data_IF_261511603794
#
_entry.id   IF_261511603794
#
_cell.length_a   1.000
_cell.length_b   1.000
_cell.length_c   1.000
_cell.angle_alpha   90.00
_cell.angle_beta   90.00
_cell.angle_gamma   90.00
#
_symmetry.space_group_name_H-M   'P 1'
#
loop_
_entity.id
_entity.type
_entity.pdbx_description
1 polymer ?
#
# COMPACT_ATOMS: atom_id res chain seq x y z
N UNK A 1 -21.58 0.78 8.11
CA UNK A 1 -21.43 2.39 7.78
C UNK A 1 -20.39 2.87 7.58
N UNK A 2 -20.31 4.42 6.97
CA UNK A 2 -18.98 4.91 6.89
C UNK A 2 -18.67 5.30 7.92
N UNK A 3 -19.28 5.88 9.17
CA UNK A 3 -18.60 6.17 10.66
C UNK A 3 -17.67 5.08 11.33
N UNK A 4 -18.20 3.95 10.70
CA UNK A 4 -17.74 2.52 11.70
C UNK A 4 -16.23 2.56 10.24
N UNK A 5 -16.22 2.61 9.15
CA UNK A 5 -15.23 2.67 8.58
C UNK A 5 -14.07 3.67 8.68
N UNK A 6 -14.09 4.93 8.98
CA UNK A 6 -13.86 6.05 9.39
C UNK A 6 -13.20 5.60 11.08
N UNK A 7 -13.87 5.06 11.38
CA UNK A 7 -13.46 4.67 13.11
C UNK A 7 -12.29 3.82 13.16
N UNK A 8 -12.47 2.19 12.48
CA UNK A 8 -11.47 1.75 12.22
C UNK A 8 -9.94 2.00 11.41
N UNK A 9 -10.48 3.11 10.42
CA UNK A 9 -9.15 3.50 9.42
C UNK A 9 -8.39 4.78 10.72
N UNK A 10 -8.81 5.32 11.72
CA UNK A 10 -8.36 5.95 12.43
C UNK A 10 -7.71 4.94 13.93
N UNK A 11 -8.27 4.11 13.88
CA UNK A 11 -7.70 2.87 14.66
C UNK A 11 -5.89 2.72 14.22
N UNK A 12 -6.57 1.99 13.15
CA UNK A 12 -5.28 1.15 11.88
C UNK A 12 -4.01 2.56 12.19
N UNK A 13 -4.11 3.88 11.73
CA UNK A 13 -3.54 5.04 11.78
C UNK A 13 -2.97 5.39 13.16
N UNK A 14 -3.06 5.12 14.13
CA UNK A 14 -2.81 5.51 15.40
C UNK A 14 -1.91 3.96 15.82
N UNK A 15 -2.03 2.76 15.07
CA UNK A 15 -1.09 1.61 15.57
C UNK A 15 0.09 1.58 14.93
N UNK A 16 0.74 2.86 13.68
CA UNK A 16 1.92 2.64 13.15
C UNK A 16 1.80 1.08 12.51
N UNK A 17 1.39 0.47 11.98
CA UNK A 17 1.37 -0.48 11.38
C UNK A 17 1.56 -0.56 9.64
N UNK A 18 2.41 -1.11 9.18
CA UNK A 18 2.90 -0.61 7.96
C UNK A 18 1.75 -0.94 6.74
N UNK A 19 1.65 0.01 5.78
CA UNK A 19 0.73 -0.03 4.68
C UNK A 19 -0.12 -0.99 4.32
N UNK A 20 0.82 -2.07 4.10
CA UNK A 20 0.44 -3.39 3.53
C UNK A 20 -0.54 -3.83 4.30
N UNK A 21 -0.44 -4.32 5.67
CA UNK A 21 -1.09 -4.17 7.01
C UNK A 21 -2.69 -3.90 6.89
N UNK A 22 -2.70 -2.54 7.19
CA UNK A 22 -3.60 -1.80 7.24
C UNK A 22 -4.66 -2.33 5.36
N UNK A 23 -4.08 -2.07 4.81
CA UNK A 23 -4.43 -2.24 3.66
C UNK A 23 -5.30 -3.20 3.49
N UNK A 24 -5.01 -4.98 4.21
CA UNK A 24 -5.48 -6.01 4.18
C UNK A 24 -6.67 -5.56 5.02
N UNK A 25 -7.03 -5.17 6.08
CA UNK A 25 -8.01 -4.43 6.88
C UNK A 25 -9.34 -3.81 5.65
N UNK A 26 -8.59 -2.80 4.98
CA UNK A 26 -9.05 -2.26 4.16
C UNK A 26 -9.78 -2.52 2.81
N UNK A 27 -9.20 -3.47 2.67
CA UNK A 27 -9.90 -4.21 1.18
C UNK A 27 -10.98 -4.91 1.82
N UNK A 28 -11.28 -6.07 2.83
CA UNK A 28 -12.10 -6.27 3.41
C UNK A 28 -13.42 -5.67 4.12
N UNK A 29 -13.01 -4.36 3.98
CA UNK A 29 -14.00 -3.59 4.29
C UNK A 29 -14.52 -3.13 3.07
N UNK A 30 -14.29 -3.56 1.82
CA UNK A 30 -14.62 -2.21 0.91
C UNK A 30 -15.56 -3.56 -0.72
N UNK A 31 -16.35 -2.89 -1.11
CA UNK A 31 -16.67 -3.82 -1.97
C UNK A 31 -15.80 -3.40 -3.52
N UNK A 32 -15.38 -2.13 -3.81
CA UNK A 32 -14.52 -2.03 -4.59
C UNK A 32 -12.91 -1.98 -4.94
N UNK A 33 -12.24 -2.29 -3.56
CA UNK A 33 -11.12 -2.24 -3.47
C UNK A 33 -10.83 -3.84 -3.34
N UNK A 34 -9.35 -4.60 -3.74
CA UNK A 34 -8.48 -5.87 -3.56
C UNK A 34 -9.66 -6.46 -4.90
N UNK A 35 -9.63 -5.65 -6.57
CA UNK A 35 -9.98 -6.29 -7.36
C UNK A 35 -11.84 -5.93 -7.56
N UNK A 36 -12.63 -5.76 -6.33
CA UNK A 36 -14.33 -5.68 -6.25
C UNK A 36 -14.74 -4.95 -7.53
N UNK A 37 -13.69 -3.76 -7.78
CA UNK A 37 -13.99 -3.05 -9.20
C UNK A 37 -14.02 -3.79 -10.37
N UNK A 38 -13.34 -4.13 -10.95
CA UNK A 38 -12.79 -5.34 -12.16
C UNK A 38 -14.13 -6.58 -11.98
N UNK A 39 -14.45 -7.21 -11.03
CA UNK A 39 -15.92 -8.01 -10.78
C UNK A 39 -17.32 -6.96 -10.87
N UNK A 40 -17.09 -5.78 -10.26
CA UNK A 40 -18.40 -5.37 -10.80
C UNK A 40 -18.58 -4.54 -12.38
N UNK A 41 -17.15 -4.84 -12.69
CA UNK A 41 -17.20 -4.04 -13.99
C UNK A 41 -17.76 -5.44 -15.34
N UNK A 42 -17.28 -6.28 -14.56
CA UNK A 42 -16.76 -7.85 -15.92
C UNK A 42 -18.40 -7.53 -16.84
N UNK A 43 -18.54 -8.11 -17.86
CA UNK A 43 -17.28 -8.54 -18.93
C UNK A 43 -17.15 -7.71 -19.82
N UNK A 44 -16.79 -6.45 -18.83
CA UNK A 44 -16.11 -5.01 -19.41
C UNK A 44 -14.47 -5.25 -19.44
N UNK A 45 -13.67 -4.99 -20.51
CA UNK A 45 -12.07 -4.54 -20.47
C UNK A 45 -11.66 -3.58 -19.38
N UNK A 46 -10.83 -3.62 -18.93
CA UNK A 46 -10.38 -2.42 -17.87
C UNK A 46 -8.94 -2.31 -18.52
N UNK A 47 -8.68 -0.94 -18.68
CA UNK A 47 -7.44 -0.52 -18.67
C UNK A 47 -7.35 0.75 -17.43
N UNK A 48 -6.43 0.16 -16.88
CA UNK A 48 -5.87 0.99 -15.63
C UNK A 48 -4.52 1.86 -15.78
N UNK A 49 -4.49 2.90 -15.89
CA UNK A 49 -3.32 4.10 -15.62
C UNK A 49 -3.09 4.56 -14.37
N UNK A 50 -1.93 3.87 -13.88
CA UNK A 50 -1.46 4.01 -12.27
C UNK A 50 -0.37 5.29 -12.45
N UNK A 51 -0.31 5.72 -11.52
CA UNK A 51 0.77 6.61 -10.91
C UNK A 51 1.43 6.09 -9.54
N UNK A 52 2.32 5.46 -9.57
CA UNK A 52 2.56 4.44 -8.01
C UNK A 52 3.70 5.63 -7.87
N UNK A 53 3.33 5.57 -6.30
CA UNK A 53 4.31 6.74 -5.52
C UNK A 53 4.79 5.59 -4.48
N UNK A 54 4.53 4.19 -4.22
CA UNK A 54 5.10 3.00 -3.60
C UNK A 54 6.14 2.27 -4.37
N UNK A 55 7.47 1.63 -3.30
CA UNK A 55 7.71 0.48 -3.96
C UNK A 55 7.12 -0.59 -4.52
N UNK A 56 7.38 -0.95 -5.44
CA UNK A 56 7.21 -2.15 -6.53
C UNK A 56 6.22 -3.53 -5.63
N UNK A 57 6.86 -3.63 -4.41
CA UNK A 57 6.78 -5.15 -3.33
C UNK A 57 5.63 -4.58 -2.71
N UNK A 58 5.02 -3.54 -2.35
CA UNK A 58 3.86 -3.33 -1.65
C UNK A 58 2.56 -3.53 -1.91
N UNK A 59 1.84 -4.61 -1.43
CA UNK A 59 0.32 -4.97 -1.80
C UNK A 59 -0.58 -3.77 -2.02
N UNK A 60 -0.78 -3.22 -2.76
CA UNK A 60 -1.58 -2.26 -3.00
C UNK A 60 -3.51 -2.50 -2.68
N UNK A 61 -3.64 -1.78 -2.18
CA UNK A 61 -5.67 -1.89 -2.08
C UNK A 61 -6.16 -0.94 -3.24
N UNK A 62 -5.63 -1.94 -4.96
CA UNK A 62 -6.26 -1.01 -5.77
C UNK A 62 -7.44 -1.83 -6.31
N UNK A 63 -8.31 -1.24 -6.94
CA UNK A 63 -9.75 -1.35 -7.07
C UNK A 63 -9.74 -2.58 -8.01
N UNK A 64 -8.80 -2.80 -9.31
CA UNK A 64 -8.16 -3.45 -10.20
C UNK A 64 -7.16 -4.68 -10.52
N UNK A 65 -6.89 -4.65 -9.10
CA UNK A 65 -5.54 -6.00 -8.59
C UNK A 65 -6.27 -7.04 -7.74
N UNK A 66 -5.86 -8.10 -7.89
CA UNK A 66 -6.32 -9.23 -6.87
C UNK A 66 -5.73 -8.74 -5.90
N UNK A 67 -6.22 -9.15 -4.48
CA UNK A 67 -5.67 -9.50 -3.34
C UNK A 67 -5.55 -10.67 -3.10
N UNK A 68 -4.15 -10.23 -2.53
CA UNK A 68 -3.33 -12.22 -2.02
C UNK A 68 -3.87 -11.97 -0.51
N UNK A 69 -4.26 -11.12 0.14
CA UNK A 69 -4.94 -10.89 1.79
C UNK A 69 -6.46 -11.67 2.08
N UNK A 70 -6.44 -12.15 2.97
CA UNK A 70 -7.57 -13.08 3.24
C UNK A 70 -8.41 -11.87 4.45
N UNK A 71 -9.96 -12.62 5.01
CA UNK A 71 -10.65 -11.96 5.91
C UNK A 71 -10.06 -12.44 7.23
N UNK A 72 -8.66 -13.49 7.23
CA UNK A 72 -8.20 -14.22 8.60
C UNK A 72 -6.78 -13.20 8.64
N UNK A 73 -6.67 -12.65 7.89
CA UNK A 73 -5.38 -11.51 7.61
C UNK A 73 -5.58 -10.62 7.93
N UNK A 74 -6.76 -10.09 7.65
CA UNK A 74 -7.44 -8.67 8.19
C UNK A 74 -8.06 -9.03 9.62
N UNK A 75 -8.34 -9.99 9.95
CA UNK A 75 -8.49 -10.09 11.81
C UNK A 75 -7.83 -10.05 12.61
N UNK A 76 -6.36 -10.92 12.22
CA UNK A 76 -5.23 -10.86 12.58
C UNK A 76 -4.66 -9.25 13.01
N UNK A 77 -4.48 -8.28 11.84
CA UNK A 77 -3.64 -7.65 11.79
C UNK A 77 -4.37 -6.98 12.96
N UNK A 78 -6.03 -6.84 13.09
CA UNK A 78 -6.72 -6.31 14.17
C UNK A 78 -6.39 -6.67 16.18
N UNK A 79 -6.09 -7.72 15.63
CA UNK A 79 -5.63 -8.38 16.95
C UNK A 79 -4.53 -8.23 17.34
N UNK A 80 -2.98 -8.52 16.33
CA UNK A 80 -2.03 -7.62 16.36
C UNK A 80 -1.48 -6.46 17.54
N UNK A 81 -2.04 -5.44 16.50
CA UNK A 81 -2.42 -4.13 17.20
C UNK A 81 -3.32 -3.84 17.83
N UNK A 82 -3.94 -5.01 18.96
CA UNK A 82 -5.07 -5.13 20.31
C UNK A 82 -6.30 -3.67 19.90
N UNK A 83 -6.43 -3.95 18.58
CA UNK A 83 -7.71 -3.15 18.08
C UNK A 83 -8.61 -3.40 17.91
N UNK A 84 -8.56 -5.12 18.21
CA UNK A 84 -10.08 -5.74 17.56
C UNK A 84 -10.86 -5.43 18.75
N UNK A 85 -11.00 -5.21 20.09
CA UNK A 85 -11.97 -4.76 20.90
C UNK A 85 -12.66 -3.57 20.96
N UNK A 86 -11.39 -2.65 20.29
CA UNK A 86 -11.92 -1.07 19.93
C UNK A 86 -12.64 -1.04 18.69
N UNK A 87 -12.74 -2.00 17.71
CA UNK A 87 -13.23 -2.39 16.35
C UNK A 87 -14.29 -1.98 16.96
N UNK A 88 -15.72 -1.66 16.06
CA UNK A 88 -17.24 -1.45 15.78
C UNK A 88 -18.00 -3.29 15.23
N UNK A 89 -18.66 -3.40 15.88
CA UNK A 89 -19.21 -4.39 15.82
C UNK A 89 -19.83 -5.21 14.75
N UNK A 90 -20.15 -4.05 14.21
CA UNK A 90 -20.58 -4.37 12.69
C UNK A 90 -19.33 -4.61 11.95
N UNK A 91 -18.25 -4.06 11.87
CA UNK A 91 -17.04 -4.94 11.08
C UNK A 91 -16.66 -5.75 11.87
N UNK A 92 -16.83 -6.45 13.00
CA UNK A 92 -16.57 -7.27 13.64
C UNK A 92 -17.27 -8.96 13.18
N UNK A 93 -18.62 -8.30 12.61
CA UNK A 93 -19.47 -9.39 12.30
C UNK A 93 -19.26 -9.54 10.87
N UNK A 94 -18.68 -8.19 10.41
CA UNK A 94 -18.90 -8.66 8.78
C UNK A 94 -17.44 -9.27 8.29
N UNK A 95 -16.17 -9.39 9.09
CA UNK A 95 -14.96 -9.83 8.93
C UNK A 95 -15.09 -11.08 9.65
N UNK A 96 -16.03 -11.93 10.73
CA UNK A 96 -15.60 -13.02 10.91
C UNK A 96 -17.23 -13.95 9.75
N UNK A 97 -18.17 -13.07 9.43
CA UNK A 97 -18.67 -13.77 8.30
C UNK A 97 -18.02 -14.26 7.55
N UNK A 98 -16.92 -13.70 7.02
CA UNK A 98 -16.40 -13.53 5.99
C UNK A 98 -15.47 -15.12 5.83
N UNK A 99 -15.06 -15.56 7.06
CA UNK A 99 -14.21 -16.54 7.28
C UNK A 99 -14.80 -17.51 6.71
N UNK A 100 -16.04 -17.59 6.73
CA UNK A 100 -17.31 -18.53 6.23
C UNK A 100 -17.80 -18.70 5.18
N UNK A 101 -17.91 -17.30 4.30
CA UNK A 101 -18.91 -16.89 3.30
C UNK A 101 -17.88 -16.39 2.13
N UNK A 102 -17.25 -17.50 1.83
CA UNK A 102 -16.50 -17.37 0.13
C UNK A 102 -16.29 -16.10 -0.53
N UNK A 103 -18.61 -15.76 -0.77
CA UNK A 103 -18.71 -15.24 -1.74
C UNK A 103 -18.11 -13.92 -1.50
N UNK A 104 -18.32 -13.43 0.09
CA UNK A 104 -17.51 -12.18 0.29
C UNK A 104 -16.18 -11.84 0.63
N UNK A 105 -15.54 -13.03 -0.27
CA UNK A 105 -13.93 -12.57 -0.40
C UNK A 105 -13.46 -12.27 -1.29
N UNK A 106 -12.35 -11.23 -1.32
CA UNK A 106 -12.14 -10.27 -2.18
C UNK A 106 -11.08 -11.41 -3.34
N UNK A 107 -11.31 -10.83 -4.76
CA UNK A 107 -10.57 -11.46 -6.23
C UNK A 107 -9.22 -11.60 -6.01
N UNK A 108 -8.97 -13.28 -6.00
CA UNK A 108 -7.89 -13.49 -5.78
C UNK A 108 -7.05 -13.79 -7.53
N UNK A 109 -7.87 -14.03 -8.53
CA UNK A 109 -7.52 -13.78 -9.59
C UNK A 109 -8.01 -13.14 -10.71
N UNK A 110 -7.22 -13.06 -11.74
CA UNK A 110 -7.95 -12.38 -12.81
C UNK A 110 -8.66 -12.84 -13.95
N UNK A 111 -8.64 -14.47 -13.32
CA UNK A 111 -9.45 -15.45 -14.97
C UNK A 111 -10.44 -14.99 -14.87
N UNK A 112 -10.37 -14.91 -16.58
CA UNK A 112 -12.30 -14.56 -17.51
C UNK A 112 -12.22 -12.98 -17.45
N UNK A 113 -11.42 -12.08 -16.73
CA UNK A 113 -11.20 -10.68 -16.81
C UNK A 113 -10.19 -10.02 -17.63
N UNK A 114 -10.36 -9.56 -18.71
CA UNK A 114 -9.48 -9.01 -19.76
C UNK A 114 -9.03 -7.47 -18.43
N UNK A 115 -8.10 -6.98 -18.26
CA UNK A 115 -7.42 -6.36 -17.17
C UNK A 115 -5.67 -5.77 -17.88
N UNK A 116 -5.71 -4.49 -18.47
CA UNK A 116 -4.22 -4.18 -18.81
C UNK A 116 -4.31 -3.08 -17.74
N UNK A 117 -2.72 -3.15 -17.44
CA UNK A 117 -2.11 -2.32 -16.35
C UNK A 117 -1.05 -1.69 -16.69
N UNK A 118 -1.02 -0.75 -16.93
CA UNK A 118 0.43 0.63 -17.19
C UNK A 118 0.53 1.31 -16.26
N UNK A 119 2.04 1.40 -15.85
CA UNK A 119 2.46 2.35 -14.79
C UNK A 119 3.19 3.51 -15.99
N UNK A 120 2.64 4.80 -15.14
CA UNK A 120 2.62 5.65 -15.94
C UNK A 120 4.46 6.35 -15.82
N UNK A 121 4.42 6.66 -14.39
CA UNK A 121 5.17 6.77 -13.82
C UNK A 121 5.51 6.10 -12.11
N UNK A 122 7.01 5.98 -11.39
CA UNK A 122 7.14 4.86 -10.65
C UNK A 122 8.62 5.89 -9.62
N UNK A 123 8.55 5.73 -8.39
CA UNK A 123 9.52 6.43 -7.44
C UNK A 123 10.90 6.31 -8.22
N UNK A 124 11.25 4.90 -9.03
CA UNK A 124 12.62 4.24 -9.39
C UNK A 124 12.61 5.98 -10.61
N UNK A 125 12.01 5.62 -11.58
CA UNK A 125 11.81 7.21 -12.75
C UNK A 125 12.29 7.90 -12.09
N UNK A 126 11.75 8.49 -11.11
CA UNK A 126 10.91 10.36 -10.39
C UNK A 126 12.89 9.99 -10.19
N UNK A 127 13.42 9.61 -8.97
CA UNK A 127 14.70 9.02 -9.01
C UNK A 127 15.96 9.54 -9.78
N UNK A 128 15.70 8.33 -11.23
CA UNK A 128 16.63 8.86 -12.13
C UNK A 128 16.57 9.96 -12.46
N UNK A 129 15.47 10.90 -13.04
CA UNK A 129 14.77 12.21 -13.35
C UNK A 129 15.72 13.36 -12.78
N UNK A 130 15.57 12.95 -11.23
CA UNK A 130 16.29 14.05 -10.38
C UNK A 130 17.82 13.88 -10.40
N UNK A 131 18.54 12.74 -10.54
CA UNK A 131 19.75 12.28 -10.93
C UNK A 131 20.36 13.30 -11.64
N UNK A 132 19.64 13.27 -13.09
CA UNK A 132 20.15 13.90 -14.37
C UNK A 132 20.10 15.06 -14.01
N UNK A 133 18.89 15.61 -13.86
CA UNK A 133 18.89 16.97 -13.45
C UNK A 133 19.62 17.85 -12.98
N UNK A 134 20.18 17.34 -11.66
CA UNK A 134 21.25 17.46 -10.37
C UNK A 134 22.50 17.80 -11.61
N UNK A 135 22.85 16.65 -12.02
CA UNK A 135 24.18 16.23 -12.96
C UNK A 135 23.98 17.45 -14.07
N UNK A 136 22.96 17.71 -14.50
CA UNK A 136 22.92 18.93 -15.54
C UNK A 136 23.02 20.30 -14.35
N UNK A 137 23.51 20.36 -13.85
CA UNK A 137 23.40 21.66 -12.80
C UNK A 137 24.81 21.61 -11.85
N UNK A 138 25.68 20.40 -12.53
CA UNK A 138 27.07 20.51 -11.81
C UNK A 138 27.16 19.57 -10.70
N UNK A 139 25.90 19.28 -9.83
CA UNK A 139 25.99 18.36 -8.47
C UNK A 139 26.77 16.68 -8.76
N UNK A 140 27.40 16.60 -8.01
CA UNK A 140 27.66 14.62 -7.68
C UNK A 140 26.56 14.10 -7.32
N UNK A 141 25.83 13.68 -8.06
CA UNK A 141 24.92 13.40 -8.06
C UNK A 141 24.08 11.54 -8.04
N UNK A 142 23.92 11.10 -7.27
CA UNK A 142 23.66 9.47 -7.21
C UNK A 142 22.08 8.65 -6.59
N UNK A 143 21.72 8.10 -7.06
CA UNK A 143 20.58 7.36 -6.29
C UNK A 143 21.43 6.30 -5.17
N UNK A 144 20.95 6.40 -4.41
CA UNK A 144 21.20 5.80 -3.03
C UNK A 144 20.18 4.42 -3.06
N UNK A 145 19.04 4.70 -2.57
CA UNK A 145 18.25 3.43 -3.14
C UNK A 145 17.23 3.75 -3.57
N UNK A 146 16.30 3.07 -4.36
CA UNK A 146 14.89 3.34 -4.42
C UNK A 146 13.57 1.99 -3.93
N UNK A 147 14.48 1.79 -2.41
CA UNK A 147 13.23 0.98 -1.96
C UNK A 147 13.53 0.98 -0.18
N UNK A 148 14.25 2.14 -0.01
CA UNK A 148 13.81 2.41 1.68
C UNK A 148 12.82 2.38 1.90
N UNK A 149 12.67 1.78 3.32
CA UNK A 149 11.35 2.01 4.23
C UNK A 149 11.97 2.32 5.55
N UNK A 150 10.72 2.24 6.26
CA UNK A 150 10.90 2.54 7.27
C UNK A 150 10.43 4.15 7.79
N UNK A 151 10.29 4.62 9.33
CA UNK A 151 10.11 5.51 9.69
C UNK A 151 11.06 7.00 9.49
N UNK A 152 10.08 7.74 8.54
CA UNK A 152 10.53 8.75 7.69
C UNK A 152 11.82 9.69 8.68
N UNK A 153 11.34 10.00 10.11
CA UNK A 153 12.50 10.55 11.15
C UNK A 153 13.52 9.77 11.19
N UNK A 154 13.47 8.40 11.46
CA UNK A 154 14.94 7.83 11.55
C UNK A 154 15.62 7.49 10.47
N UNK A 155 15.30 7.30 9.45
CA UNK A 155 15.71 7.61 8.14
C UNK A 155 16.41 8.49 7.36
N UNK A 156 16.05 9.59 8.56
CA UNK A 156 16.28 11.42 7.96
C UNK A 156 17.10 11.14 8.92
N UNK A 157 17.84 10.97 10.27
CA UNK A 157 18.42 10.76 10.81
C UNK A 157 19.76 10.20 10.62
N UNK A 158 19.37 8.86 9.51
CA UNK A 158 20.88 7.99 9.07
C UNK A 158 21.34 8.87 7.95
N UNK A 159 20.26 9.47 6.87
CA UNK A 159 20.92 10.23 5.85
C UNK A 159 21.73 11.53 6.28
N UNK A 160 20.97 12.25 7.22
CA UNK A 160 21.66 13.53 8.08
C UNK A 160 23.44 13.33 8.63
N UNK A 161 23.30 12.05 8.92
CA UNK A 161 24.88 11.34 9.32
C UNK A 161 25.72 11.13 8.02
N UNK A 162 24.76 10.02 7.27
CA UNK A 162 25.93 10.36 5.59
C UNK A 162 26.19 11.67 5.08
N UNK A 163 25.31 12.61 5.09
CA UNK A 163 25.79 14.03 4.82
C UNK A 163 26.51 14.68 5.49
N UNK A 164 26.93 14.59 6.73
CA UNK A 164 27.53 15.17 7.71
C UNK A 164 29.49 14.57 6.99
N UNK A 165 29.51 13.10 7.15
CA UNK A 165 30.34 12.98 6.79
C UNK A 165 30.91 12.97 4.90
N UNK A 166 30.39 13.14 4.74
CA UNK A 166 30.65 13.59 2.88
C UNK A 166 31.22 14.93 3.13
N UNK A 167 30.34 16.21 4.01
CA UNK A 167 30.58 17.32 3.84
C UNK A 167 32.14 17.27 4.56
N UNK A 168 32.53 16.60 5.98
CA UNK A 168 33.67 16.62 6.75
C UNK A 168 34.90 16.26 6.19
N UNK A 169 34.36 15.05 5.10
CA UNK A 169 35.46 14.40 4.91
C UNK A 169 35.40 13.77 3.37
N UNK A 170 34.79 14.69 2.33
CA UNK A 170 34.38 14.14 0.98
C UNK A 170 33.93 12.87 0.42
N UNK A 171 33.71 11.75 1.23
CA UNK A 171 33.33 10.55 1.31
C UNK A 171 32.21 9.96 2.18
N UNK A 172 31.94 8.89 1.23
CA UNK A 172 30.33 8.45 2.09
C UNK A 172 30.64 7.21 2.95
#
# INVERSE_FOLDING_TARGET
TLDDKIRVNKLLLKTGAPVGEMNAVRKHLSKVKGGGLMRMLHPATIITLTQDTAPEFLPWPDPCLPDSSTFSDAIKVLKDYEIWDQTPERVKSHLLKGLSDPNLETVKTLEGIENYMFDTANPRDACLAAVNYARELGYNAQVLSTKIEGESKHVGTVLAGISKEIQLYGRP
#
